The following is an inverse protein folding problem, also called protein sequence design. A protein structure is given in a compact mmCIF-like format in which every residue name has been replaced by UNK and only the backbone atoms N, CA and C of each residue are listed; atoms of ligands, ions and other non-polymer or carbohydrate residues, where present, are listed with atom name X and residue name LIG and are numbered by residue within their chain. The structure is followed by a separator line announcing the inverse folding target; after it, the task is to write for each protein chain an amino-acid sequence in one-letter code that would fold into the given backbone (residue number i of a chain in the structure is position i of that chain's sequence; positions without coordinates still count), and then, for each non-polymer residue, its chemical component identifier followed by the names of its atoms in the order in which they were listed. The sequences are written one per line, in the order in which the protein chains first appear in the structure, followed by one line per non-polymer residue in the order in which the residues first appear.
data_IF_796775776378
#
_entry.id   IF_796775776378
#
_cell.length_a   1.000
_cell.length_b   1.000
_cell.length_c   1.000
_cell.angle_alpha   90.00
_cell.angle_beta   90.00
_cell.angle_gamma   90.00
#
_symmetry.space_group_name_H-M   'P 1'
#
loop_
_entity.id
_entity.type
_entity.pdbx_description
1 polymer ?
#
# COMPACT_ATOMS: atom_id res chain seq x y z
N UNK A 1 16.17 2.91 9.14
CA UNK A 1 14.88 2.61 10.79
C UNK A 1 15.15 0.78 10.10
N UNK A 2 15.16 0.43 8.74
CA UNK A 2 14.81 -0.80 8.65
C UNK A 2 16.10 -1.80 9.15
N UNK A 3 16.93 -1.43 9.48
CA UNK A 3 18.48 -2.11 9.79
C UNK A 3 18.18 -2.54 11.12
N UNK A 4 18.21 -1.33 12.36
CA UNK A 4 17.39 -1.77 13.66
C UNK A 4 16.14 -2.72 14.03
N UNK A 5 15.10 -2.81 12.78
CA UNK A 5 14.16 -3.94 13.51
C UNK A 5 14.06 -5.18 12.87
N UNK A 6 15.03 -5.35 11.74
CA UNK A 6 16.04 -6.22 11.20
C UNK A 6 17.08 -6.98 12.95
N UNK A 7 17.81 -5.93 12.90
CA UNK A 7 18.72 -6.41 14.29
C UNK A 7 18.01 -6.86 15.36
N UNK A 8 16.94 -6.17 15.96
CA UNK A 8 16.10 -6.43 16.86
C UNK A 8 15.09 -7.59 16.82
N UNK A 9 14.61 -8.00 15.88
CA UNK A 9 14.34 -9.68 14.96
C UNK A 9 15.06 -9.94 15.00
N UNK A 10 16.40 -10.63 15.24
CA UNK A 10 17.11 -11.14 15.17
C UNK A 10 17.81 -11.93 16.34
N UNK A 11 17.48 -10.66 17.12
CA UNK A 11 17.77 -10.91 18.69
C UNK A 11 17.17 -11.41 19.39
N UNK A 12 15.57 -11.09 19.00
CA UNK A 12 14.53 -11.85 19.85
C UNK A 12 14.63 -13.41 19.21
N UNK A 13 15.08 -13.72 18.12
CA UNK A 13 14.70 -14.83 17.35
C UNK A 13 16.01 -15.71 18.14
N UNK A 14 17.27 -14.86 18.72
CA UNK A 14 18.90 -15.41 19.00
C UNK A 14 18.24 -15.85 20.60
N UNK A 15 17.45 -14.62 21.30
CA UNK A 15 17.67 -15.11 22.76
C UNK A 15 16.04 -16.42 22.70
N UNK A 16 15.35 -16.36 21.74
CA UNK A 16 14.23 -17.79 21.83
C UNK A 16 15.10 -19.13 21.51
N UNK A 17 16.09 -19.14 20.80
CA UNK A 17 16.60 -20.43 20.78
C UNK A 17 17.51 -20.58 21.60
N UNK A 18 18.46 -19.70 21.95
CA UNK A 18 18.83 -19.69 23.62
C UNK A 18 18.23 -19.93 24.68
N UNK A 19 17.24 -19.55 24.61
CA UNK A 19 15.96 -19.65 26.12
C UNK A 19 15.63 -21.00 26.09
N UNK A 20 15.33 -21.52 24.82
CA UNK A 20 14.70 -22.92 24.67
C UNK A 20 15.73 -24.21 24.84
N UNK A 21 17.27 -23.68 24.29
CA UNK A 21 18.05 -24.86 24.40
C UNK A 21 18.56 -24.60 26.49
N UNK A 22 18.67 -23.32 26.64
CA UNK A 22 19.06 -23.90 28.49
C UNK A 22 17.83 -24.25 28.71
N UNK A 23 16.46 -24.27 28.93
CA UNK A 23 15.39 -24.64 29.35
C UNK A 23 15.45 -26.38 29.02
N UNK A 24 15.62 -26.91 27.81
CA UNK A 24 15.54 -28.14 27.63
C UNK A 24 16.82 -29.02 28.35
N UNK A 25 18.02 -28.54 28.58
CA UNK A 25 18.99 -28.89 29.37
C UNK A 25 18.85 -29.05 30.44
N UNK A 26 18.38 -28.20 31.44
CA UNK A 26 17.81 -27.86 32.73
C UNK A 26 16.47 -28.40 33.14
N UNK A 27 15.17 -28.90 32.42
CA UNK A 27 14.42 -28.86 32.85
C UNK A 27 13.22 -30.14 32.06
N UNK A 28 13.86 -31.29 32.21
CA UNK A 28 12.96 -32.31 31.88
C UNK A 28 11.41 -32.22 32.64
N UNK A 29 10.82 -31.30 32.52
CA UNK A 29 9.56 -31.03 33.40
C UNK A 29 8.21 -31.46 32.36
N UNK A 30 7.60 -32.21 32.05
CA UNK A 30 7.01 -32.68 31.42
C UNK A 30 5.48 -31.63 32.40
N UNK A 31 4.69 -31.67 31.13
CA UNK A 31 3.25 -31.10 31.80
C UNK A 31 1.75 -31.52 31.39
N UNK A 32 0.91 -31.93 31.88
CA UNK A 32 -0.37 -32.56 31.33
C UNK A 32 -1.45 -31.17 30.10
N UNK A 33 -1.30 -31.74 29.08
CA UNK A 33 -2.11 -30.45 28.45
C UNK A 33 -3.86 -30.89 28.24
N UNK A 34 -4.72 -30.64 28.90
CA UNK A 34 -5.98 -30.55 28.70
C UNK A 34 -6.52 -29.65 27.55
N UNK A 35 -6.81 -30.04 26.58
CA UNK A 35 -7.81 -29.31 25.18
C UNK A 35 -9.04 -29.55 25.44
N UNK A 36 -9.94 -28.71 24.74
CA UNK A 36 -10.98 -28.64 25.09
C UNK A 36 -11.99 -30.11 24.49
N UNK A 37 -11.76 -30.71 23.48
CA UNK A 37 -11.79 -31.96 22.81
C UNK A 37 -10.92 -33.32 22.76
N UNK A 38 -9.25 -32.98 23.76
CA UNK A 38 -8.37 -34.19 23.62
C UNK A 38 -7.55 -33.81 25.07
N UNK A 39 -6.81 -34.51 25.58
CA UNK A 39 -5.50 -34.47 26.69
C UNK A 39 -4.42 -34.96 26.02
N UNK A 40 -3.26 -34.47 25.92
CA UNK A 40 -2.01 -34.56 25.85
C UNK A 40 -1.21 -34.70 27.24
N UNK A 41 -0.74 -35.85 27.48
CA UNK A 41 -0.12 -36.27 28.36
C UNK A 41 1.46 -35.95 28.47
N UNK A 42 1.88 -35.64 29.81
CA UNK A 42 3.62 -36.10 29.44
C UNK A 42 4.20 -34.97 28.20
N UNK A 43 3.84 -33.83 27.93
CA UNK A 43 4.39 -32.81 27.09
C UNK A 43 5.66 -32.17 27.49
N UNK A 44 6.66 -32.23 26.84
CA UNK A 44 7.91 -31.02 27.16
C UNK A 44 7.22 -29.73 27.28
N UNK A 45 7.51 -28.73 27.95
CA UNK A 45 7.04 -27.65 28.67
C UNK A 45 7.21 -26.90 27.44
N UNK A 46 8.92 -26.85 27.08
CA UNK A 46 9.88 -26.41 26.01
C UNK A 46 8.56 -25.91 24.45
N UNK A 47 7.76 -27.22 24.66
CA UNK A 47 7.52 -27.20 22.88
C UNK A 47 5.85 -27.13 23.20
N UNK A 48 5.31 -26.97 24.62
CA UNK A 48 3.79 -26.15 24.89
C UNK A 48 4.34 -24.52 24.49
N UNK A 49 5.23 -24.10 24.66
CA UNK A 49 5.66 -22.44 24.86
C UNK A 49 6.36 -22.29 23.40
N UNK A 50 7.25 -23.28 22.80
CA UNK A 50 7.49 -23.08 21.52
C UNK A 50 6.16 -22.61 20.55
N UNK A 51 5.00 -23.94 20.73
CA UNK A 51 3.74 -23.97 19.63
C UNK A 51 3.20 -22.55 20.19
N UNK A 52 2.76 -22.34 21.24
CA UNK A 52 1.85 -21.28 21.63
C UNK A 52 2.44 -20.00 20.97
N UNK A 53 4.19 -19.61 21.36
CA UNK A 53 4.21 -18.61 20.48
C UNK A 53 4.51 -18.07 19.00
N UNK A 54 4.75 -19.86 18.63
CA UNK A 54 4.76 -19.97 17.16
C UNK A 54 3.24 -19.62 16.41
N UNK A 55 2.48 -19.89 17.11
CA UNK A 55 1.11 -19.86 16.32
C UNK A 55 0.38 -18.56 16.82
N UNK A 56 0.73 -17.72 18.34
CA UNK A 56 0.89 -15.92 17.99
C UNK A 56 1.66 -15.38 17.30
N UNK A 57 2.82 -15.90 16.81
CA UNK A 57 3.54 -15.04 15.84
C UNK A 57 3.38 -15.47 14.20
N UNK A 58 2.56 -16.85 13.80
CA UNK A 58 1.96 -16.58 12.56
C UNK A 58 0.76 -15.96 12.24
N UNK A 59 -0.38 -15.87 13.77
CA UNK A 59 -1.39 -15.14 13.91
C UNK A 59 -0.72 -13.49 13.60
N UNK A 60 0.07 -13.24 14.02
CA UNK A 60 0.31 -11.75 14.04
C UNK A 60 0.79 -11.28 12.53
N UNK A 61 1.61 -12.63 12.04
CA UNK A 61 2.01 -12.39 10.96
C UNK A 61 1.19 -12.53 9.70
N UNK A 62 -0.03 -13.34 9.68
CA UNK A 62 -0.83 -13.10 8.68
C UNK A 62 -1.83 -11.91 8.79
N UNK A 63 -2.08 -11.75 10.13
CA UNK A 63 -2.84 -10.75 10.15
C UNK A 63 -2.09 -9.15 9.85
N UNK A 64 -0.76 -8.81 9.93
CA UNK A 64 0.32 -7.99 9.60
C UNK A 64 0.12 -7.74 7.68
N UNK A 65 0.27 -8.86 7.21
CA UNK A 65 0.45 -9.63 5.95
C UNK A 65 -1.17 -8.87 4.54
N UNK A 66 -2.03 -9.32 5.67
CA UNK A 66 -3.37 -8.55 5.20
C UNK A 66 -3.58 -7.33 4.92
N UNK A 67 -2.80 -6.47 6.11
CA UNK A 67 -3.23 -4.99 6.41
C UNK A 67 -2.35 -4.32 5.43
N UNK A 68 -0.93 -5.49 5.30
CA UNK A 68 -0.23 -4.49 4.06
C UNK A 68 -0.79 -4.61 2.27
N UNK A 69 -1.21 -5.80 2.31
CA UNK A 69 -2.14 -5.94 1.08
C UNK A 69 -2.98 -4.84 0.52
N UNK A 70 -3.79 -4.87 1.76
CA UNK A 70 -5.17 -3.80 1.69
C UNK A 70 -4.44 -2.20 1.54
N UNK A 71 -3.47 -2.08 2.47
CA UNK A 71 -2.88 -0.67 2.05
C UNK A 71 -1.93 -0.35 0.45
N UNK A 72 -1.09 -1.85 -0.04
CA UNK A 72 -0.59 -1.75 -1.42
C UNK A 72 -2.13 -1.23 -2.39
N UNK A 73 -3.20 -1.98 -2.23
CA UNK A 73 -4.41 -1.91 -2.72
C UNK A 73 -4.96 -0.27 -2.98
N UNK A 74 -4.94 -0.26 -1.66
CA UNK A 74 -5.47 1.57 -1.47
C UNK A 74 -4.22 2.33 -2.39
N UNK A 75 -2.87 2.04 -1.98
CA UNK A 75 -1.71 3.02 -2.57
C UNK A 75 -1.97 3.15 -4.27
N UNK A 76 -2.45 1.89 -4.82
CA UNK A 76 -2.56 1.58 -6.06
C UNK A 76 -3.53 2.51 -6.93
N UNK A 77 -4.83 2.60 -6.16
CA UNK A 77 -5.69 3.33 -6.45
C UNK A 77 -5.78 4.89 -6.06
N UNK A 78 -5.14 5.42 -5.21
CA UNK A 78 -4.92 6.73 -5.14
C UNK A 78 -3.71 6.86 -5.83
N UNK A 79 -2.70 6.30 -6.41
CA UNK A 79 -1.79 6.67 -7.45
C UNK A 79 -2.66 6.77 -8.88
N UNK A 80 -3.44 6.18 -9.09
CA UNK A 80 -4.07 5.91 -10.55
C UNK A 80 -5.87 7.17 -10.47
N UNK A 81 -5.90 7.57 -9.24
CA UNK A 81 -6.60 8.84 -9.12
C UNK A 81 -5.91 10.04 -9.29
N UNK A 82 -4.52 10.15 -8.47
CA UNK A 82 -4.05 11.25 -8.94
C UNK A 82 -3.74 11.87 -10.37
N UNK A 83 -3.25 10.36 -11.06
CA UNK A 83 -2.80 10.48 -12.35
C UNK A 83 -4.24 10.90 -13.16
N UNK A 84 -5.17 10.79 -13.01
CA UNK A 84 -6.82 10.84 -13.85
C UNK A 84 -6.98 12.57 -13.39
N UNK A 85 -7.15 13.03 -12.10
CA UNK A 85 -6.58 14.27 -11.65
C UNK A 85 -5.81 15.43 -12.70
N UNK A 86 -4.60 14.92 -12.93
CA UNK A 86 -3.48 15.68 -13.62
C UNK A 86 -3.59 15.96 -14.99
N UNK A 87 -4.70 14.55 -15.50
CA UNK A 87 -4.94 14.82 -17.08
C UNK A 87 -6.32 15.78 -16.83
N UNK A 88 -7.30 15.73 -15.88
CA UNK A 88 -8.56 16.87 -16.39
C UNK A 88 -7.52 18.15 -15.63
N UNK A 89 -6.83 18.08 -15.11
CA UNK A 89 -5.93 19.37 -15.07
C UNK A 89 -5.38 20.30 -16.07
N UNK A 90 -5.01 18.72 -16.63
CA UNK A 90 -3.97 19.61 -17.85
C UNK A 90 -4.96 19.54 -19.27
N UNK A 91 -5.76 18.80 -19.58
CA UNK A 91 -7.24 19.25 -19.81
C UNK A 91 -7.83 20.85 -20.00
N UNK A 92 -7.88 21.19 -18.73
CA UNK A 92 -8.33 22.72 -18.30
C UNK A 92 -7.05 23.44 -18.50
N UNK A 93 -6.29 23.08 -18.65
CA UNK A 93 -5.14 24.40 -18.60
C UNK A 93 -4.82 24.61 -19.75
N UNK A 94 -4.78 23.10 -20.87
CA UNK A 94 -4.72 23.71 -22.00
C UNK A 94 -6.19 24.14 -23.26
N UNK A 95 -7.06 23.75 -22.39
CA UNK A 95 -8.54 24.19 -22.83
C UNK A 95 -8.48 25.84 -23.71
N UNK A 96 -8.32 25.80 -25.15
CA UNK A 96 -7.62 27.45 -25.35
C UNK A 96 -8.61 28.13 -25.28
N UNK A 97 -7.98 29.72 -24.83
CA UNK A 97 -8.64 30.27 -24.14
C UNK A 97 -9.79 30.99 -25.12
N UNK A 98 -10.61 30.51 -25.27
CA UNK A 98 -11.61 30.41 -26.76
C UNK A 98 -12.16 32.02 -26.06
N UNK A 99 -12.08 32.92 -25.10
CA UNK A 99 -12.15 34.26 -25.44
C UNK A 99 -11.41 34.97 -26.07
N UNK A 100 -10.32 34.57 -26.44
CA UNK A 100 -9.40 35.55 -27.50
C UNK A 100 -9.47 35.53 -28.95
N UNK A 101 -9.99 34.53 -29.10
CA UNK A 101 -10.53 33.80 -30.87
C UNK A 101 -11.58 34.62 -31.29
N UNK A 102 -12.50 34.71 -30.59
CA UNK A 102 -13.91 35.29 -30.83
C UNK A 102 -13.78 36.95 -30.64
N UNK A 103 -12.66 37.51 -30.55
CA UNK A 103 -12.30 39.21 -31.08
C UNK A 103 -11.69 39.32 -32.07
N UNK A 104 -11.14 38.49 -32.57
CA UNK A 104 -10.36 38.92 -34.25
C UNK A 104 -11.19 38.29 -35.57
N UNK A 105 -12.11 37.46 -35.36
CA UNK A 105 -13.18 36.80 -36.22
C UNK A 105 -14.34 38.33 -36.54
N UNK A 106 -14.64 39.02 -35.70
CA UNK A 106 -15.79 40.22 -36.21
C UNK A 106 -14.94 41.42 -36.57
N UNK A 107 -13.75 41.32 -36.40
CA UNK A 107 -12.33 42.60 -36.89
C UNK A 107 -12.31 42.74 -38.58
N UNK A 108 -12.80 41.67 -38.73
CA UNK A 108 -11.66 41.27 -40.61
C UNK A 108 -12.81 41.25 -41.12
N UNK A 109 -14.12 40.72 -40.99
CA UNK A 109 -14.91 40.49 -42.07
C UNK A 109 -16.28 42.30 -42.09
N UNK A 110 -15.66 43.43 -41.41
CA UNK A 110 -16.58 44.25 -41.32
C UNK A 110 -15.75 45.09 -42.49
N UNK A 111 -14.00 44.85 -42.77
CA UNK A 111 -13.62 45.83 -43.65
C UNK A 111 -12.73 45.82 -44.47
N UNK A 112 -14.05 45.19 -45.52
CA UNK A 112 -13.52 45.21 -47.35
C UNK A 112 -14.96 46.09 -48.01
N UNK A 113 -14.86 46.93 -48.34
CA UNK A 113 -15.55 48.01 -49.43
C UNK A 113 -15.24 47.36 -50.50
N UNK A 114 -16.16 46.94 -51.46
CA UNK A 114 -16.11 46.77 -52.34
C UNK A 114 -16.98 47.71 -53.42
N UNK A 115 -16.20 48.69 -53.58
CA UNK A 115 -16.56 50.10 -54.04
C UNK A 115 -15.77 50.02 -55.74
N UNK A 116 -16.68 50.26 -56.63
CA UNK A 116 -16.14 50.85 -57.90
C UNK A 116 -15.27 49.50 -58.34
N UNK A 117 -15.87 48.82 -59.96
CA UNK A 117 -15.86 49.16 -61.38
C UNK A 117 -16.72 48.92 -62.18
N UNK A 118 -17.54 49.75 -62.38
CA UNK A 118 -18.24 49.96 -63.80
C UNK A 118 -17.01 50.66 -64.90
N UNK A 119 -16.69 49.34 -66.05
CA UNK A 119 -16.54 50.15 -67.57
C UNK A 119 -16.86 49.06 -68.44
N UNK A 120 -18.25 49.51 -70.02
CA UNK A 120 -17.62 49.49 -70.79
C UNK A 120 -18.53 48.65 -71.74
N UNK A 121 -19.43 48.65 -72.57
CA UNK A 121 -19.75 47.76 -73.49
C UNK A 121 -21.16 48.32 -73.94
#
# INVERSE_FOLDING_TARGET
MHWIRRILLLALIAALVVSGHLFVRDNEQTVDLDFVWFRVESVEVWIVLLSAFGSGLLLASLASMLRGAKLRLMARRYRKAASDLETELHELRNLPLASEAGERGEAEDSAVPRDGLERGG
#
